data_IF_383495389607
#
_entry.id   IF_383495389607
#
_cell.length_a   1.000
_cell.length_b   1.000
_cell.length_c   1.000
_cell.angle_alpha   90.00
_cell.angle_beta   90.00
_cell.angle_gamma   90.00
#
_symmetry.space_group_name_H-M   'P 1'
#
loop_
_entity.id
_entity.type
_entity.pdbx_description
1 polymer ?
#
# COMPACT_ATOMS: atom_id res chain seq x y z
N UNK A 1 20.17 -55.35 -43.99
CA UNK A 1 19.57 -54.24 -43.14
C UNK A 1 18.93 -53.13 -43.66
N UNK A 2 17.54 -53.31 -43.91
CA UNK A 2 16.66 -52.02 -44.21
C UNK A 2 16.63 -50.64 -42.80
N UNK A 3 17.24 -50.13 -43.40
CA UNK A 3 17.02 -48.50 -42.90
C UNK A 3 15.86 -47.79 -43.26
N UNK A 4 14.83 -48.44 -42.46
CA UNK A 4 13.48 -47.20 -43.20
C UNK A 4 14.11 -45.59 -42.71
N UNK A 5 13.75 -45.32 -43.74
CA UNK A 5 13.78 -44.03 -44.21
C UNK A 5 12.29 -43.66 -43.18
N UNK A 6 13.10 -42.88 -42.20
CA UNK A 6 11.71 -42.35 -41.97
C UNK A 6 11.03 -40.89 -42.63
N UNK A 7 9.89 -40.40 -42.95
CA UNK A 7 9.40 -39.82 -43.65
C UNK A 7 9.41 -38.37 -43.05
N UNK A 8 9.32 -37.23 -44.33
CA UNK A 8 10.40 -36.41 -43.36
C UNK A 8 8.91 -35.72 -42.75
N UNK A 9 8.13 -35.82 -42.87
CA UNK A 9 6.69 -35.40 -42.10
C UNK A 9 6.57 -35.84 -40.57
N UNK A 10 7.42 -37.41 -40.14
CA UNK A 10 7.48 -37.39 -38.96
C UNK A 10 8.82 -37.08 -38.24
N UNK A 11 9.75 -36.75 -39.23
CA UNK A 11 10.74 -35.12 -38.56
C UNK A 11 10.17 -33.64 -38.21
N UNK A 12 9.09 -33.69 -38.95
CA UNK A 12 8.42 -32.17 -38.43
C UNK A 12 7.74 -32.84 -37.35
N UNK A 13 6.89 -33.42 -37.36
CA UNK A 13 6.45 -33.52 -35.90
C UNK A 13 7.17 -33.78 -34.89
N UNK A 14 7.76 -34.69 -34.81
CA UNK A 14 8.87 -34.77 -33.65
C UNK A 14 9.42 -33.21 -33.52
N UNK A 15 9.92 -32.70 -34.40
CA UNK A 15 10.46 -31.01 -34.18
C UNK A 15 9.54 -30.04 -32.96
N UNK A 16 8.00 -29.80 -33.71
CA UNK A 16 7.37 -29.44 -33.09
C UNK A 16 6.60 -30.11 -31.92
N UNK A 17 6.63 -31.20 -31.36
CA UNK A 17 6.52 -31.78 -30.13
C UNK A 17 7.41 -31.96 -29.20
N UNK A 18 8.77 -31.25 -29.71
CA UNK A 18 10.20 -31.25 -28.82
C UNK A 18 10.06 -29.73 -28.65
N UNK A 19 9.37 -29.07 -29.23
CA UNK A 19 9.43 -27.34 -29.49
C UNK A 19 8.20 -27.20 -28.09
N UNK A 20 6.99 -27.62 -28.53
CA UNK A 20 6.13 -27.41 -27.11
C UNK A 20 6.46 -28.43 -25.98
N UNK A 21 7.32 -29.02 -25.80
CA UNK A 21 7.58 -29.68 -24.31
C UNK A 21 8.63 -29.02 -24.06
N UNK A 22 9.75 -28.87 -24.52
CA UNK A 22 10.34 -27.48 -24.28
C UNK A 22 9.49 -26.28 -23.75
N UNK A 23 8.81 -25.66 -24.43
CA UNK A 23 7.56 -24.67 -23.98
C UNK A 23 6.95 -24.94 -23.09
N UNK A 24 6.50 -26.14 -22.59
CA UNK A 24 5.75 -26.48 -21.52
C UNK A 24 6.42 -26.65 -20.18
N UNK A 25 8.11 -27.16 -20.59
CA UNK A 25 8.69 -27.32 -19.31
C UNK A 25 9.40 -25.63 -18.84
N UNK A 26 9.34 -24.69 -19.85
CA UNK A 26 9.65 -23.14 -19.62
C UNK A 26 8.72 -22.77 -19.01
N UNK A 27 7.40 -22.87 -19.18
CA UNK A 27 6.74 -22.33 -18.49
C UNK A 27 6.35 -22.50 -17.19
N UNK A 28 6.71 -23.76 -16.51
CA UNK A 28 6.44 -23.61 -14.66
C UNK A 28 7.36 -23.27 -14.16
N UNK A 29 8.39 -22.80 -14.49
CA UNK A 29 9.20 -21.75 -14.10
C UNK A 29 8.79 -20.88 -13.70
N UNK A 30 8.80 -20.02 -14.36
CA UNK A 30 8.79 -18.88 -14.56
C UNK A 30 6.61 -18.27 -13.86
N UNK A 31 6.15 -19.51 -14.09
CA UNK A 31 4.63 -19.21 -13.34
C UNK A 31 4.76 -18.75 -11.96
N UNK A 32 5.71 -19.57 -11.24
CA UNK A 32 5.89 -19.93 -9.90
C UNK A 32 6.75 -18.95 -9.16
N UNK A 33 7.01 -18.20 -10.21
CA UNK A 33 8.23 -17.24 -9.61
C UNK A 33 7.23 -15.62 -9.95
N UNK A 34 6.83 -15.53 -10.61
CA UNK A 34 5.22 -14.64 -10.86
C UNK A 34 4.50 -14.75 -9.86
N UNK A 35 3.59 -15.94 -9.32
CA UNK A 35 3.35 -15.94 -8.03
C UNK A 35 3.99 -15.75 -6.86
N UNK A 36 5.33 -15.98 -6.86
CA UNK A 36 6.13 -15.72 -5.72
C UNK A 36 6.08 -14.24 -5.48
N UNK A 37 6.45 -13.24 -6.59
CA UNK A 37 6.76 -11.59 -6.65
C UNK A 37 5.23 -11.01 -6.29
N UNK A 38 4.20 -11.81 -6.54
CA UNK A 38 2.90 -11.17 -6.71
C UNK A 38 2.33 -11.54 -5.28
N UNK A 39 2.92 -12.71 -4.35
CA UNK A 39 2.43 -12.61 -3.30
C UNK A 39 3.69 -11.55 -2.10
N UNK A 40 4.65 -11.90 -2.55
CA UNK A 40 5.48 -10.58 -1.98
C UNK A 40 4.92 -8.85 -1.83
N UNK A 41 4.34 -8.36 -3.40
CA UNK A 41 3.52 -7.21 -3.37
C UNK A 41 2.36 -7.10 -2.50
N UNK A 42 1.27 -8.43 -2.54
CA UNK A 42 0.49 -8.23 -1.92
C UNK A 42 0.86 -8.49 -0.72
N UNK A 43 1.58 -9.41 0.42
CA UNK A 43 1.92 -8.90 1.88
C UNK A 43 3.01 -7.32 1.85
N UNK A 44 3.83 -7.03 1.12
CA UNK A 44 3.71 -5.63 1.03
C UNK A 44 2.88 -4.76 1.32
N UNK A 45 1.52 -4.89 0.61
CA UNK A 45 0.36 -4.18 0.81
C UNK A 45 0.07 -4.05 1.97
N UNK A 46 -0.22 -5.70 2.73
CA UNK A 46 -0.69 -5.75 3.91
C UNK A 46 0.36 -5.28 5.32
N UNK A 47 1.23 -5.12 4.55
CA UNK A 47 2.03 -4.01 6.01
C UNK A 47 2.13 -2.46 6.13
N UNK A 48 1.81 -2.53 4.85
CA UNK A 48 1.06 -0.64 4.97
C UNK A 48 0.08 -0.71 5.31
N UNK A 49 -1.02 -1.40 4.73
CA UNK A 49 -2.38 -1.34 5.77
C UNK A 49 -1.82 -1.80 7.17
N UNK A 50 -1.44 -2.01 7.85
CA UNK A 50 -1.15 -2.97 9.29
C UNK A 50 -0.66 -1.70 9.80
N UNK A 51 0.43 -0.54 9.25
CA UNK A 51 1.26 1.08 9.53
C UNK A 51 0.25 1.57 9.77
N UNK A 52 -1.07 2.23 8.87
CA UNK A 52 -1.41 2.90 8.79
C UNK A 52 -2.96 2.93 9.78
N UNK A 53 -2.89 1.29 10.01
CA UNK A 53 -4.02 0.84 11.29
C UNK A 53 -3.84 1.19 12.53
N UNK A 54 -2.32 1.18 12.41
CA UNK A 54 -1.42 1.58 13.85
C UNK A 54 -1.42 2.94 14.19
N UNK A 55 -1.40 3.68 13.32
CA UNK A 55 -1.31 5.06 13.17
C UNK A 55 -3.22 5.29 13.54
N UNK A 56 -3.87 5.13 13.19
CA UNK A 56 -5.39 5.08 13.27
C UNK A 56 -5.39 4.50 14.98
N UNK A 57 -4.75 3.65 15.57
CA UNK A 57 -5.05 3.04 16.68
C UNK A 57 -4.89 4.15 17.49
N UNK A 58 -3.45 4.85 17.30
CA UNK A 58 -3.35 5.84 17.88
C UNK A 58 -4.05 7.21 18.14
N UNK A 59 -4.41 7.58 16.94
CA UNK A 59 -5.36 8.68 17.20
C UNK A 59 -6.62 8.51 18.05
N UNK A 60 -7.24 7.09 17.79
CA UNK A 60 -8.62 6.68 18.49
C UNK A 60 -8.03 6.54 19.92
N UNK A 61 -6.87 6.44 20.31
CA UNK A 61 -6.24 6.37 21.81
C UNK A 61 -6.16 7.73 22.03
N UNK A 62 -6.25 8.64 21.87
CA UNK A 62 -5.97 10.36 22.53
C UNK A 62 -6.98 10.80 22.06
N UNK A 63 -7.90 10.42 20.81
CA UNK A 63 -9.08 11.58 20.36
C UNK A 63 -10.33 11.98 21.67
N UNK A 64 -10.76 11.24 22.34
CA UNK A 64 -11.16 11.73 24.00
C UNK A 64 -10.73 12.80 24.72
N UNK A 65 -9.35 12.82 24.82
CA UNK A 65 -8.60 13.76 25.57
C UNK A 65 -8.51 14.88 24.92
N UNK A 66 -8.33 15.07 23.57
CA UNK A 66 -8.45 16.12 22.69
C UNK A 66 -9.78 16.81 22.40
N UNK A 67 -10.97 16.08 22.07
CA UNK A 67 -12.19 16.16 22.58
C UNK A 67 -12.98 16.25 23.46
N UNK A 68 -12.31 15.88 24.69
CA UNK A 68 -12.34 17.11 25.97
C UNK A 68 -11.60 18.10 26.23
N UNK A 69 -10.92 18.39 25.34
CA UNK A 69 -10.54 20.15 25.61
C UNK A 69 -10.99 21.21 25.28
N UNK A 70 -11.15 20.65 23.86
CA UNK A 70 -11.57 21.63 22.35
C UNK A 70 -13.50 21.76 22.84
N UNK A 71 -14.24 22.98 21.96
CA UNK A 71 -15.54 22.75 21.88
C UNK A 71 -15.36 22.49 20.42
N UNK A 72 -17.00 22.04 20.42
CA UNK A 72 -17.55 20.73 19.14
C UNK A 72 -17.39 22.05 18.36
N UNK A 73 -17.16 23.24 18.54
CA UNK A 73 -17.30 24.27 17.36
C UNK A 73 -16.69 24.77 16.05
N UNK A 74 -15.13 23.98 17.36
CA UNK A 74 -14.37 24.27 16.50
C UNK A 74 -13.50 24.00 15.29
N UNK A 75 -13.10 24.46 14.58
CA UNK A 75 -13.02 24.18 13.25
C UNK A 75 -12.36 22.82 12.83
N UNK A 76 -11.02 22.81 14.22
CA UNK A 76 -10.42 21.51 14.03
C UNK A 76 -10.91 20.38 14.38
N UNK A 77 -11.86 20.50 14.98
CA UNK A 77 -12.85 19.62 15.84
C UNK A 77 -14.13 19.05 14.58
N UNK A 78 -14.47 19.79 14.04
CA UNK A 78 -15.38 19.61 12.30
C UNK A 78 -14.10 18.94 11.55
N UNK A 79 -13.31 19.51 10.86
CA UNK A 79 -11.92 18.72 10.46
C UNK A 79 -11.90 17.22 10.62
N UNK A 80 -11.38 16.98 11.61
CA UNK A 80 -11.48 15.54 12.02
C UNK A 80 -11.99 14.79 12.16
N UNK A 81 -13.61 15.57 12.44
CA UNK A 81 -14.81 14.59 12.60
C UNK A 81 -14.91 14.66 10.56
N UNK A 82 -15.16 15.31 10.30
CA UNK A 82 -15.22 15.00 8.50
C UNK A 82 -14.15 13.85 8.01
N UNK A 83 -12.95 13.67 8.24
CA UNK A 83 -11.98 12.90 7.56
C UNK A 83 -12.46 11.73 8.27
N UNK A 84 -12.82 11.64 9.96
CA UNK A 84 -13.16 10.34 10.29
C UNK A 84 -14.41 9.73 9.73
N UNK A 85 -15.01 10.78 9.28
CA UNK A 85 -16.72 10.04 8.34
C UNK A 85 -16.64 9.69 7.07
N UNK A 86 -15.99 10.30 5.94
CA UNK A 86 -15.57 10.82 4.67
C UNK A 86 -14.95 10.31 4.00
N UNK A 87 -13.97 9.24 4.82
CA UNK A 87 -12.16 9.00 3.87
C UNK A 87 -12.73 7.72 3.72
N UNK A 88 -12.44 7.25 2.05
CA UNK A 88 -12.44 5.84 1.59
C UNK A 88 -11.17 5.29 2.21
N UNK A 89 -11.48 3.86 2.30
CA UNK A 89 -10.73 2.83 3.17
C UNK A 89 -10.60 3.36 4.60
N UNK A 90 -11.21 4.43 5.23
CA UNK A 90 -11.60 3.93 6.24
C UNK A 90 -13.33 3.65 6.69
N UNK A 91 -13.16 3.27 7.90
CA UNK A 91 -14.42 3.08 8.45
C UNK A 91 -14.58 2.76 10.20
N UNK A 92 -15.79 3.00 10.63
CA UNK A 92 -15.98 2.73 12.04
C UNK A 92 -16.32 1.64 12.72
N UNK A 93 -15.54 1.37 13.46
CA UNK A 93 -16.45 0.29 14.33
C UNK A 93 -17.75 0.03 15.23
N UNK A 94 -17.82 -0.99 15.60
CA UNK A 94 -19.24 -0.91 16.38
C UNK A 94 -19.24 0.01 17.93
N UNK A 95 -17.33 0.18 18.24
CA UNK A 95 -17.34 0.98 19.05
C UNK A 95 -17.02 2.63 18.59
N UNK A 96 -17.05 2.95 17.34
CA UNK A 96 -16.66 4.37 16.96
C UNK A 96 -15.32 4.54 16.89
N UNK A 97 -14.41 3.59 16.57
CA UNK A 97 -13.05 4.03 16.27
C UNK A 97 -12.93 4.03 15.22
N UNK A 98 -11.78 4.62 14.61
CA UNK A 98 -11.45 4.53 13.26
C UNK A 98 -10.19 2.77 12.96
N UNK A 99 -10.70 2.68 11.65
CA UNK A 99 -10.53 1.38 11.03
C UNK A 99 -9.95 1.32 10.06
N UNK A 100 -8.99 0.32 9.10
CA UNK A 100 -8.83 0.73 8.04
C UNK A 100 -9.37 -0.36 7.41
N UNK A 101 -10.48 -0.31 6.21
CA UNK A 101 -11.22 -1.31 5.70
C UNK A 101 -10.39 -2.53 5.26
N UNK A 102 -11.02 -3.87 5.39
CA UNK A 102 -10.17 -5.35 5.29
C UNK A 102 -10.10 -5.81 4.04
N UNK A 103 -10.62 -5.20 3.02
CA UNK A 103 -10.71 -4.89 1.48
C UNK A 103 -9.90 -4.09 1.30
N UNK A 104 -9.56 -3.08 1.83
CA UNK A 104 -8.97 -1.89 0.95
C UNK A 104 -8.33 -1.54 -0.36
N UNK A 105 -8.44 -1.24 -1.31
CA UNK A 105 -7.72 -0.97 -2.59
C UNK A 105 -6.34 -0.17 -2.13
N UNK A 106 -5.25 -0.04 -3.18
CA UNK A 106 -3.87 0.71 -2.89
C UNK A 106 -4.56 2.05 -2.56
N UNK A 107 -5.64 2.76 -3.57
CA UNK A 107 -5.95 3.63 -3.91
C UNK A 107 -6.68 4.41 -2.18
N UNK A 108 -7.54 3.17 -1.57
CA UNK A 108 -8.02 3.34 -0.13
C UNK A 108 -7.11 3.59 0.80
N UNK A 109 -6.08 3.31 0.69
CA UNK A 109 -4.97 3.00 1.75
C UNK A 109 -4.06 4.38 1.64
N UNK A 110 -4.00 4.82 -0.12
CA UNK A 110 -3.65 6.20 -0.03
C UNK A 110 -4.37 7.42 0.57
N UNK A 111 -5.70 7.59 0.44
CA UNK A 111 -6.52 8.11 0.92
C UNK A 111 -6.57 8.02 2.16
N UNK A 112 -6.19 6.29 2.99
CA UNK A 112 -6.64 6.66 4.42
C UNK A 112 -5.23 7.19 4.94
N UNK A 113 -4.18 7.40 4.26
CA UNK A 113 -2.96 7.68 4.71
C UNK A 113 -2.61 9.23 4.54
N UNK A 114 -3.05 9.92 3.51
CA UNK A 114 -3.51 11.36 3.70
C UNK A 114 -4.47 12.15 4.36
N UNK A 115 -5.35 11.27 4.76
CA UNK A 115 -6.88 11.82 6.06
C UNK A 115 -5.85 11.68 7.17
N UNK A 116 -5.00 10.33 7.45
CA UNK A 116 -4.62 10.06 9.23
C UNK A 116 -3.48 11.18 9.40
N UNK A 117 -2.87 11.67 8.51
CA UNK A 117 -1.67 12.50 8.16
C UNK A 117 -2.38 13.76 8.10
N UNK A 118 -3.50 14.38 7.95
CA UNK A 118 -4.15 15.44 8.24
C UNK A 118 -4.97 15.70 9.63
N UNK A 119 -5.12 14.27 9.92
CA UNK A 119 -5.91 14.52 11.16
C UNK A 119 -4.77 14.59 12.25
N UNK A 120 -3.64 14.42 12.45
CA UNK A 120 -2.09 14.53 12.80
C UNK A 120 -1.49 16.14 13.49
N UNK A 121 -1.93 16.60 11.72
CA UNK A 121 -1.97 18.18 11.51
C UNK A 121 -2.65 18.66 12.51
N UNK A 122 -4.12 18.53 11.89
CA UNK A 122 -5.48 19.16 13.05
C UNK A 122 -4.94 19.35 14.38
N UNK A 123 -4.41 17.86 14.97
CA UNK A 123 -3.99 17.27 16.36
C UNK A 123 -3.01 18.63 16.78
N UNK A 124 -2.22 18.66 16.15
CA UNK A 124 -0.89 19.58 16.23
C UNK A 124 -1.66 21.08 16.41
N UNK A 125 -2.54 21.56 15.66
CA UNK A 125 -3.05 22.31 15.82
C UNK A 125 -4.21 22.83 16.72
N UNK A 126 -4.36 22.19 16.71
CA UNK A 126 -5.41 21.47 18.78
C UNK A 126 -4.19 21.82 19.57
N UNK A 127 -3.42 21.33 20.06
CA UNK A 127 -2.19 21.25 21.10
C UNK A 127 -1.52 22.63 21.07
N UNK A 128 -1.89 23.49 19.83
CA UNK A 128 -1.50 25.14 20.14
C UNK A 128 -1.74 25.58 20.47
N UNK A 129 -3.60 25.79 20.27
CA UNK A 129 -4.66 26.61 20.61
C UNK A 129 -5.04 26.27 22.17
N UNK A 130 -4.67 24.97 22.49
CA UNK A 130 -4.81 24.05 24.17
C UNK A 130 -3.78 23.34 24.76
N UNK A 131 -2.84 24.58 25.52
CA UNK A 131 -1.76 24.15 26.00
C UNK A 131 -1.40 23.41 26.87
N UNK A 132 -2.91 22.60 27.60
CA UNK A 132 -2.93 21.92 28.64
C UNK A 132 -3.18 20.26 27.95
N UNK A 133 -3.36 20.30 26.56
CA UNK A 133 -3.17 18.95 26.13
C UNK A 133 -1.49 18.57 25.73
N UNK A 134 -1.24 19.60 25.67
CA UNK A 134 0.45 19.43 25.78
C UNK A 134 1.49 19.26 26.45
N UNK A 135 0.92 19.79 27.70
CA UNK A 135 2.12 19.12 28.70
C UNK A 135 1.64 17.12 29.43
N UNK A 136 0.12 17.19 29.03
CA UNK A 136 -0.35 15.73 29.16
C UNK A 136 0.81 14.69 28.98
N UNK A 137 1.14 13.63 29.79
CA UNK A 137 2.26 12.22 29.26
C UNK A 137 1.50 11.71 28.17
N UNK A 138 0.03 11.20 28.04
CA UNK A 138 -1.01 10.92 26.97
C UNK A 138 -0.30 11.58 25.37
N UNK A 139 -0.16 12.95 25.71
CA UNK A 139 0.45 13.62 24.20
C UNK A 139 1.67 13.55 23.90
N UNK A 140 2.58 13.16 24.79
CA UNK A 140 4.01 13.46 24.48
C UNK A 140 4.44 11.78 24.28
N UNK A 141 3.47 10.79 24.65
CA UNK A 141 3.44 9.52 24.29
C UNK A 141 2.76 9.38 23.03
N UNK A 142 2.29 10.07 22.49
CA UNK A 142 1.23 10.08 21.12
C UNK A 142 2.03 10.55 20.39
N UNK A 143 2.80 11.59 20.81
CA UNK A 143 3.51 12.41 19.50
C UNK A 143 4.78 11.03 19.32
N UNK A 144 5.53 10.75 20.55
CA UNK A 144 6.53 10.07 20.14
C UNK A 144 6.10 8.41 19.35
N UNK A 145 5.45 8.12 19.84
CA UNK A 145 4.65 6.75 19.16
C UNK A 145 4.16 7.15 17.49
N UNK A 146 3.77 8.31 17.20
CA UNK A 146 3.41 8.37 16.37
C UNK A 146 4.50 8.97 14.94
N UNK A 147 5.52 9.53 15.26
CA UNK A 147 6.98 9.77 14.85
C UNK A 147 7.65 8.25 14.05
N UNK A 148 7.61 7.18 15.15
CA UNK A 148 8.22 6.04 15.10
C UNK A 148 7.21 5.24 13.64
N UNK A 149 5.79 5.24 13.96
CA UNK A 149 4.84 4.82 13.24
C UNK A 149 4.99 5.31 11.63
N UNK A 150 5.28 7.18 11.66
CA UNK A 150 5.44 7.46 10.44
C UNK A 150 7.27 6.95 9.48
N UNK A 151 8.03 6.39 10.45
CA UNK A 151 9.06 6.07 9.58
C UNK A 151 8.91 4.53 8.98
N UNK A 152 8.06 3.88 10.25
CA UNK A 152 7.64 2.60 9.78
C UNK A 152 6.78 2.35 8.03
N UNK A 153 5.34 3.00 8.20
CA UNK A 153 4.75 3.60 7.81
C UNK A 153 5.77 4.16 5.80
N UNK A 154 6.63 4.81 6.21
CA UNK A 154 7.53 5.24 5.12
C UNK A 154 8.34 4.12 4.67
N UNK A 155 8.79 3.35 5.02
CA UNK A 155 9.62 2.29 5.05
C UNK A 155 8.93 0.90 4.23
N UNK A 156 7.83 0.78 4.74
CA UNK A 156 6.47 -0.41 4.39
C UNK A 156 6.15 0.24 2.90
N UNK A 157 6.11 1.53 2.28
CA UNK A 157 5.96 1.83 1.36
C UNK A 157 7.23 1.76 0.08
N UNK A 158 8.35 1.97 0.31
CA UNK A 158 9.32 2.06 -0.14
C UNK A 158 9.24 0.28 -0.19
N UNK A 159 9.54 -0.41 0.64
CA UNK A 159 9.66 -1.88 0.41
C UNK A 159 8.43 -2.67 -0.79
N UNK A 160 7.06 -1.91 -0.57
CA UNK A 160 5.88 -2.17 -1.58
C UNK A 160 6.55 -2.02 -3.19
N UNK A 161 6.87 -0.37 -2.79
CA UNK A 161 7.09 0.14 -4.50
C UNK A 161 8.68 -0.91 -5.21
N UNK A 162 9.54 -1.17 -4.24
CA UNK A 162 10.46 -2.01 -4.59
C UNK A 162 10.15 -3.31 -5.16
N UNK A 163 9.11 -4.23 -4.27
CA UNK A 163 8.30 -4.95 -4.73
C UNK A 163 7.40 -5.23 -6.24
N UNK A 164 7.19 -4.41 -6.57
CA UNK A 164 6.31 -3.89 -7.67
C UNK A 164 6.99 -3.91 -8.82
N UNK A 165 8.20 -3.05 -8.57
CA UNK A 165 9.38 -2.75 -9.44
C UNK A 165 9.70 -4.04 -9.65
N UNK A 166 10.41 -4.94 -8.83
CA UNK A 166 10.55 -6.12 -9.19
C UNK A 166 9.87 -7.63 -9.79
N UNK A 167 8.87 -7.31 -9.59
CA UNK A 167 7.14 -7.59 -10.17
C UNK A 167 7.60 -7.36 -11.21
N UNK A 168 7.00 -5.80 -11.80
CA UNK A 168 6.44 -5.08 -12.69
C UNK A 168 7.84 -5.72 -14.33
N UNK A 169 8.98 -5.87 -13.36
CA UNK A 169 10.72 -5.66 -14.46
C UNK A 169 10.15 -7.38 -14.75
N UNK A 170 9.90 -8.03 -14.00
CA UNK A 170 10.19 -9.54 -14.25
C UNK A 170 8.57 -9.94 -15.31
N UNK A 171 7.61 -9.36 -15.15
CA UNK A 171 6.52 -9.99 -15.88
C UNK A 171 6.42 -9.06 -17.07
N UNK A 172 7.17 -8.05 -17.35
CA UNK A 172 7.70 -7.13 -18.37
C UNK A 172 8.86 -7.79 -19.69
N UNK A 173 9.74 -8.47 -18.69
CA UNK A 173 11.04 -9.33 -19.62
C UNK A 173 10.57 -9.66 -20.24
N UNK A 174 11.22 -10.19 -21.87
CA UNK A 174 11.36 -10.88 -22.36
C UNK A 174 12.06 -12.69 -22.09
N UNK A 175 11.95 -13.84 -22.12
CA UNK A 175 10.69 -14.34 -22.70
C UNK A 175 9.12 -13.67 -21.49
N UNK A 176 9.02 -13.77 -20.42
CA UNK A 176 8.26 -13.36 -19.21
C UNK A 176 7.12 -13.24 -20.15
N UNK A 177 6.92 -12.09 -20.43
CA UNK A 177 5.75 -11.29 -21.29
C UNK A 177 4.91 -12.27 -21.47
N UNK A 178 5.43 -12.97 -22.74
CA UNK A 178 4.61 -14.03 -23.30
C UNK A 178 3.19 -14.78 -22.28
N UNK A 179 4.33 -15.30 -21.20
CA UNK A 179 3.58 -16.21 -19.71
C UNK A 179 2.83 -15.36 -19.22
N UNK A 180 3.21 -14.29 -18.75
CA UNK A 180 2.55 -13.29 -18.11
C UNK A 180 0.87 -13.09 -18.58
N UNK A 181 1.02 -12.49 -19.82
CA UNK A 181 0.05 -12.36 -20.81
C UNK A 181 -1.44 -13.38 -20.92
N UNK A 182 -0.03 -14.94 -20.97
CA UNK A 182 -1.28 -15.76 -21.03
C UNK A 182 -1.91 -16.53 -19.68
N UNK A 183 -1.20 -16.21 -18.55
CA UNK A 183 -1.72 -16.72 -17.12
C UNK A 183 -2.45 -15.52 -16.46
N UNK A 184 -2.07 -14.51 -17.24
CA UNK A 184 -3.24 -12.91 -16.62
C UNK A 184 -2.36 -12.20 -15.37
N UNK A 185 -1.18 -12.22 -15.45
CA UNK A 185 -0.29 -11.64 -14.77
C UNK A 185 -0.26 -9.87 -15.37
N UNK A 186 -0.70 -9.42 -14.29
CA UNK A 186 -0.93 -7.76 -15.00
C UNK A 186 -0.14 -7.04 -14.23
N UNK A 187 0.67 -5.58 -14.91
CA UNK A 187 1.17 -4.85 -13.91
C UNK A 187 0.57 -4.42 -12.79
N UNK A 188 1.15 -4.42 -11.76
CA UNK A 188 0.89 -3.63 -10.23
C UNK A 188 1.70 -2.00 -10.13
N UNK A 189 0.21 -1.13 -9.85
CA UNK A 189 0.45 0.07 -9.26
C UNK A 189 1.72 0.62 -8.04
N UNK A 190 2.63 1.12 -8.19
CA UNK A 190 3.53 1.66 -7.27
C UNK A 190 2.51 3.21 -6.08
N UNK A 191 2.92 2.73 -4.30
CA UNK A 191 2.08 3.63 -3.84
C UNK A 191 2.85 4.50 -4.00
N UNK A 192 2.15 6.02 -4.40
CA UNK A 192 2.37 7.00 -4.62
C UNK A 192 2.22 7.96 -3.17
N UNK A 193 3.16 8.86 -3.46
CA UNK A 193 2.81 10.10 -2.20
C UNK A 193 1.97 11.35 -2.59
N UNK A 194 0.82 10.92 -1.51
CA UNK A 194 -0.53 11.80 -1.87
C UNK A 194 -0.43 13.21 -2.60
N UNK A 195 -1.22 13.44 -3.50
CA UNK A 195 -1.08 14.70 -4.17
C UNK A 195 -0.87 16.32 -3.68
N UNK A 196 -1.19 16.26 -1.97
CA UNK A 196 -0.94 17.27 -0.85
C UNK A 196 0.75 17.16 -0.81
N UNK A 197 1.27 16.02 -0.87
CA UNK A 197 3.04 15.93 -0.60
C UNK A 197 3.48 16.55 -1.84
N UNK A 198 2.71 16.18 -2.91
CA UNK A 198 3.25 16.91 -4.51
C UNK A 198 2.92 18.36 -4.09
N UNK A 199 1.88 19.49 -3.48
CA UNK A 199 1.80 20.88 -3.44
C UNK A 199 2.36 21.06 -2.14
N UNK A 200 3.95 21.33 -1.55
CA UNK A 200 4.75 21.62 -0.72
C UNK A 200 4.60 23.04 -1.22
N UNK A 201 4.30 24.01 -0.09
CA UNK A 201 3.82 25.63 -0.34
C UNK A 201 5.50 25.73 -0.73
N UNK A 202 5.17 26.81 -1.51
CA UNK A 202 6.67 27.26 -2.11
C UNK A 202 6.78 28.68 -1.18
N UNK A 203 7.66 28.46 -0.10
CA UNK A 203 8.12 29.47 1.09
C UNK A 203 9.06 30.83 0.03
N UNK A 204 8.49 31.71 -0.14
CA UNK A 204 8.35 32.78 -0.61
C UNK A 204 9.36 33.74 0.50
N UNK A 205 10.82 34.04 0.17
CA UNK A 205 11.11 35.13 1.27
C UNK A 205 10.71 36.26 0.40
N UNK A 206 9.87 37.27 1.25
CA UNK A 206 10.03 38.18 0.77
C UNK A 206 11.28 39.31 1.19
#
# INVERSE_FOLDING_TARGET
>A
MNRRKFPGWAIVLIVVLVIALVAGISVVGPYNTMVGYDEKVTTAQSNIQTQLQSRLDKINELMPAVQGAMNQEDDVYKDIAALRSNTPGISMDAQGNMQIQNNASLADLEQADAASSQMLRDINIAVEAYPELKSTDLMKDFMTSVEGIENRISYARETYNEDVQTYNVYIRSFPHNIAAGLFGFTPKDKFEASSAAQNAPVVKFD
#
